data_IF_982690374842
#
_entry.id   IF_982690374842
#
_cell.length_a   1.000
_cell.length_b   1.000
_cell.length_c   1.000
_cell.angle_alpha   90.00
_cell.angle_beta   90.00
_cell.angle_gamma   90.00
#
_symmetry.space_group_name_H-M   'P 1'
#
loop_
_entity.id
_entity.type
_entity.pdbx_description
1 polymer ?
#
# COMPACT_ATOMS: atom_id res chain seq x y z
N UNK A 1 -11.58 -0.30 9.67
CA UNK A 1 -10.62 -1.15 9.10
C UNK A 1 -9.51 -0.85 9.64
N UNK A 2 -9.22 -1.63 10.70
CA UNK A 2 -7.48 -1.91 10.85
C UNK A 2 -6.61 -2.57 10.24
N UNK A 3 -5.49 -1.56 9.96
CA UNK A 3 -3.81 -2.19 9.38
C UNK A 3 -3.67 -3.61 9.90
N UNK A 4 -3.98 -4.64 9.60
CA UNK A 4 -4.33 -5.81 10.69
C UNK A 4 -2.53 -6.92 9.92
N UNK A 5 -2.28 -5.85 8.93
CA UNK A 5 -1.04 -6.99 8.09
C UNK A 5 0.23 -6.74 8.71
N UNK A 6 0.77 -7.62 9.08
CA UNK A 6 2.22 -7.90 9.90
C UNK A 6 2.73 -6.91 9.13
N UNK A 7 2.78 -7.00 7.59
CA UNK A 7 4.03 -6.40 7.24
C UNK A 7 3.86 -4.54 6.97
N UNK A 8 2.78 -4.05 6.77
CA UNK A 8 2.22 -2.76 6.64
C UNK A 8 2.73 -2.23 8.19
N UNK A 9 2.72 -2.71 10.00
CA UNK A 9 2.53 -3.02 10.75
C UNK A 9 4.12 -2.58 11.18
N UNK A 10 4.84 -3.57 10.77
CA UNK A 10 6.14 -3.61 10.37
C UNK A 10 6.91 -2.45 9.95
N UNK A 11 6.22 -2.26 8.55
CA UNK A 11 7.18 -0.97 8.07
C UNK A 11 6.92 0.39 8.90
N UNK A 12 5.23 0.53 9.31
CA UNK A 12 5.27 1.82 10.21
C UNK A 12 6.48 1.96 11.41
N UNK A 13 6.02 0.94 12.05
CA UNK A 13 7.16 0.72 13.29
C UNK A 13 8.71 0.97 12.47
N UNK A 14 9.24 0.55 11.39
CA UNK A 14 10.48 1.13 10.89
C UNK A 14 10.84 2.66 10.86
N UNK A 15 9.54 3.28 9.86
CA UNK A 15 9.37 4.34 9.60
C UNK A 15 9.82 5.70 10.89
N UNK A 16 8.72 4.85 12.21
CA UNK A 16 9.09 5.53 13.60
C UNK A 16 9.98 5.58 14.05
N UNK A 17 11.07 4.09 14.30
CA UNK A 17 12.06 4.18 14.89
C UNK A 17 13.50 5.03 13.91
N UNK A 18 13.04 5.31 12.43
CA UNK A 18 14.10 6.14 12.05
C UNK A 18 13.55 7.85 11.98
N UNK A 19 12.64 8.11 12.46
CA UNK A 19 12.15 9.35 12.17
C UNK A 19 11.36 10.32 11.16
N UNK A 20 11.35 8.56 10.44
CA UNK A 20 10.79 8.74 8.74
C UNK A 20 9.34 8.66 9.10
N UNK A 21 8.20 9.59 10.16
CA UNK A 21 6.99 8.82 10.45
C UNK A 21 6.58 10.23 9.17
N UNK A 22 6.62 10.73 9.14
CA UNK A 22 5.91 12.01 7.75
C UNK A 22 5.65 11.06 6.05
N UNK A 23 6.69 9.70 5.97
CA UNK A 23 5.85 8.62 4.99
C UNK A 23 4.97 8.19 5.16
N UNK A 24 4.43 7.95 6.22
CA UNK A 24 3.21 7.62 6.66
C UNK A 24 1.77 8.48 5.93
N UNK A 25 2.06 9.70 6.45
CA UNK A 25 1.39 10.44 5.57
C UNK A 25 1.12 10.29 4.10
N UNK A 26 1.77 9.73 3.11
CA UNK A 26 1.98 9.43 1.77
C UNK A 26 1.16 8.47 1.30
N UNK A 27 0.91 7.39 2.62
CA UNK A 27 0.49 5.99 2.00
C UNK A 27 -1.05 6.34 2.25
N UNK A 28 -1.45 7.33 2.99
CA UNK A 28 -3.38 8.09 2.58
C UNK A 28 -3.60 7.81 1.06
N UNK A 29 -4.78 7.02 0.82
CA UNK A 29 -5.10 7.14 0.01
C UNK A 29 -5.79 8.93 -0.23
N UNK A 30 -4.98 9.92 -1.28
CA UNK A 30 -5.91 11.16 -1.52
C UNK A 30 -6.43 11.15 -2.99
N UNK A 31 -6.85 12.50 -2.98
CA UNK A 31 -8.01 12.65 -4.57
C UNK A 31 -7.38 11.62 -5.49
N UNK A 32 -5.89 11.73 -5.76
CA UNK A 32 -5.47 11.42 -7.04
C UNK A 32 -6.22 9.46 -6.91
N UNK A 33 -5.42 9.15 -5.88
CA UNK A 33 -5.92 7.14 -5.64
C UNK A 33 -7.61 7.12 -5.83
N UNK A 34 -7.88 7.82 -5.27
CA UNK A 34 -9.80 7.79 -5.59
C UNK A 34 -9.81 7.86 -6.71
N UNK A 35 -9.66 9.44 -7.45
CA UNK A 35 -10.22 9.57 -9.04
C UNK A 35 -9.63 8.23 -9.55
N UNK A 36 -8.57 7.70 -9.83
CA UNK A 36 -7.65 6.54 -9.89
C UNK A 36 -8.69 5.49 -9.84
N UNK A 37 -9.12 5.01 -8.66
CA UNK A 37 -9.87 3.58 -8.45
C UNK A 37 -11.29 4.23 -8.91
N UNK A 38 -12.52 5.27 -9.29
CA UNK A 38 -12.95 5.36 -10.01
C UNK A 38 -13.22 5.48 -11.18
N UNK A 39 -12.16 5.64 -12.32
CA UNK A 39 -11.75 5.75 -13.77
C UNK A 39 -11.43 4.18 -13.84
N UNK A 40 -11.15 2.81 -13.18
CA UNK A 40 -10.74 1.70 -12.86
C UNK A 40 -12.39 1.17 -13.27
N UNK A 41 -13.30 1.56 -12.82
CA UNK A 41 -14.70 1.12 -12.56
C UNK A 41 -15.20 0.25 -13.79
N UNK A 42 -15.44 -1.07 -13.63
CA UNK A 42 -15.72 -2.14 -14.81
C UNK A 42 -14.46 -2.75 -15.30
N UNK A 43 -12.89 -2.69 -14.75
CA UNK A 43 -11.94 -3.24 -14.68
C UNK A 43 -11.74 -4.48 -14.17
N UNK A 44 -11.60 -5.53 -14.33
CA UNK A 44 -11.02 -6.24 -13.83
C UNK A 44 -10.16 -6.06 -11.94
N UNK A 45 -10.51 -6.84 -10.90
CA UNK A 45 -9.79 -6.94 -9.77
C UNK A 45 -8.09 -6.74 -9.84
N UNK A 46 -8.01 -7.56 -10.80
CA UNK A 46 -6.34 -7.68 -10.75
C UNK A 46 -5.48 -6.47 -11.68
N UNK A 47 -6.88 -5.72 -13.10
CA UNK A 47 -6.18 -5.08 -13.60
C UNK A 47 -6.33 -3.16 -12.37
N UNK A 48 -7.21 -3.45 -11.74
CA UNK A 48 -7.14 -2.38 -10.69
C UNK A 48 -6.35 -2.04 -9.39
N UNK A 49 -5.71 -3.46 -8.93
CA UNK A 49 -4.64 -3.59 -8.37
C UNK A 49 -3.33 -3.75 -8.76
N UNK A 50 -2.97 -3.83 -10.31
CA UNK A 50 -1.86 -3.80 -10.40
C UNK A 50 -1.74 -2.16 -10.50
N UNK A 51 -2.74 -1.47 -11.42
CA UNK A 51 -2.53 -0.43 -11.34
C UNK A 51 -2.43 1.00 -10.20
N UNK A 52 -2.83 0.16 -9.37
CA UNK A 52 -3.12 1.11 -7.89
C UNK A 52 -1.74 0.70 -7.27
N UNK A 53 -0.72 -0.65 -7.49
CA UNK A 53 0.19 -1.14 -6.97
C UNK A 53 1.59 0.16 -7.20
N UNK A 54 1.09 0.01 -8.86
CA UNK A 54 2.28 1.11 -8.99
C UNK A 54 2.22 2.50 -8.69
N UNK A 55 1.16 3.23 -8.51
CA UNK A 55 1.03 4.33 -7.01
C UNK A 55 1.38 4.25 -6.17
N UNK A 56 0.93 3.41 -5.28
CA UNK A 56 1.16 2.81 -4.08
C UNK A 56 2.86 2.66 -3.92
N UNK A 57 3.77 1.84 -4.81
CA UNK A 57 4.88 1.77 -4.74
C UNK A 57 5.79 3.23 -5.10
N UNK A 58 5.40 4.28 -5.54
CA UNK A 58 6.01 5.57 -5.52
C UNK A 58 5.90 6.45 -4.53
N UNK A 59 4.94 5.31 -3.35
CA UNK A 59 4.30 6.52 -1.91
C UNK A 59 5.73 5.57 -0.43
N UNK A 60 6.33 4.13 -1.53
CA UNK A 60 7.12 3.94 -0.23
C UNK A 60 8.31 4.25 -0.15
N UNK A 61 8.87 4.14 0.90
CA UNK A 61 10.56 4.81 1.62
C UNK A 61 10.70 3.03 1.21
N UNK A 62 11.34 3.01 0.17
CA UNK A 62 12.38 1.59 -0.19
C UNK A 62 12.97 0.93 0.92
N UNK A 63 13.83 1.84 1.69
CA UNK A 63 15.25 1.26 2.52
C UNK A 63 14.09 0.80 3.42
N UNK A 64 12.93 1.51 4.29
CA UNK A 64 12.14 0.82 5.54
C UNK A 64 11.47 -0.06 4.87
N UNK A 65 11.00 -0.53 3.66
CA UNK A 65 10.25 -1.54 3.48
C UNK A 65 11.44 -2.80 3.51
N UNK A 66 12.76 -2.93 3.01
CA UNK A 66 13.38 -3.46 2.70
C UNK A 66 13.09 -4.15 4.16
N UNK A 67 13.87 -2.93 4.62
CA UNK A 67 13.96 -3.46 6.37
C UNK A 67 12.91 -4.30 7.23
N UNK A 68 11.30 -3.81 6.84
CA UNK A 68 10.30 -4.46 7.33
C UNK A 68 10.23 -5.82 6.68
N UNK A 69 10.38 -6.11 5.30
CA UNK A 69 10.26 -7.47 5.16
C UNK A 69 11.46 -8.35 4.94
N UNK A 70 12.76 -7.70 5.72
CA UNK A 70 13.71 -8.66 6.03
C UNK A 70 13.15 -9.02 7.37
N UNK A 71 12.82 -8.13 8.23
CA UNK A 71 12.70 -8.25 9.89
C UNK A 71 11.43 -9.73 9.86
N UNK A 72 10.85 -10.08 8.78
CA UNK A 72 9.62 -11.06 8.31
C UNK A 72 9.85 -12.02 7.97
N UNK A 73 10.85 -12.16 6.80
CA UNK A 73 11.18 -12.91 5.90
C UNK A 73 12.88 -13.58 5.72
N UNK A 74 13.29 -12.99 6.52
CA UNK A 74 15.01 -13.18 7.19
C UNK A 74 15.74 -12.67 5.16
N UNK A 75 14.91 -11.90 4.53
CA UNK A 75 15.71 -11.55 3.07
C UNK A 75 15.49 -10.32 3.31
N UNK A 76 16.35 -9.62 2.46
CA UNK A 76 16.63 -8.02 2.42
C UNK A 76 16.63 -8.18 0.44
N UNK A 77 15.60 -7.46 0.42
CA UNK A 77 15.26 -7.65 -1.52
C UNK A 77 14.25 -6.22 -1.44
N UNK A 78 14.93 -5.18 -1.83
CA UNK A 78 14.20 -4.02 -1.95
C UNK A 78 12.96 -4.29 -2.71
N UNK A 79 13.02 -4.48 -3.91
CA UNK A 79 11.95 -4.74 -5.17
C UNK A 79 10.66 -5.49 -4.70
N UNK A 80 11.36 -6.53 -4.06
CA UNK A 80 10.20 -7.26 -3.91
C UNK A 80 9.34 -6.87 -1.87
N UNK A 81 10.56 -6.20 -1.51
CA UNK A 81 9.89 -5.69 -0.56
C UNK A 81 8.72 -4.24 -0.45
N UNK A 82 8.84 -3.70 -2.23
CA UNK A 82 8.22 -2.45 -1.97
C UNK A 82 6.77 -3.22 -3.18
N UNK A 83 7.33 -4.12 -4.01
CA UNK A 83 6.25 -4.95 -4.74
C UNK A 83 4.97 -5.55 -3.39
N UNK A 84 5.29 -6.12 -2.70
CA UNK A 84 4.67 -6.76 -1.44
C UNK A 84 3.62 -5.82 -0.34
N UNK A 85 4.51 -4.63 -0.44
CA UNK A 85 3.51 -3.18 0.39
C UNK A 85 3.05 -2.65 -0.51
N UNK A 86 2.88 -2.23 -1.66
CA UNK A 86 2.28 -1.78 -2.32
C UNK A 86 1.23 -2.54 -3.08
N UNK A 87 1.15 -3.76 -3.08
CA UNK A 87 -0.06 -4.86 -3.52
C UNK A 87 -0.95 -4.86 -2.31
N UNK A 88 -0.42 -4.50 -0.94
CA UNK A 88 -1.15 -4.26 0.30
C UNK A 88 -1.70 -3.22 0.45
N UNK A 89 -0.94 -2.16 0.31
CA UNK A 89 -1.82 -0.69 -0.09
C UNK A 89 -2.93 -0.47 -0.76
N UNK A 90 -2.67 -1.03 -1.96
CA UNK A 90 -4.02 -1.56 -3.59
C UNK A 90 -4.74 -1.90 -2.98
N UNK A 91 -4.57 -2.85 -1.96
CA UNK A 91 -5.58 -3.64 -1.21
C UNK A 91 -6.27 -2.89 -0.39
N UNK A 92 -5.83 -1.95 0.46
CA UNK A 92 -6.33 -1.26 1.64
C UNK A 92 -6.80 0.03 0.80
N UNK A 93 -6.45 0.80 -0.62
CA UNK A 93 -6.77 1.55 -1.22
C UNK A 93 -8.85 1.05 -1.46
N UNK A 94 -8.63 -0.12 -2.24
CA UNK A 94 -10.24 -1.02 -2.62
C UNK A 94 -10.98 -0.80 -1.58
N UNK A 95 -10.32 -1.41 -0.40
CA UNK A 95 -11.34 -1.40 1.08
C UNK A 95 -11.90 -0.10 1.39
N UNK A 96 -11.09 0.96 1.48
CA UNK A 96 -11.55 2.01 1.86
C UNK A 96 -12.81 2.13 0.89
N UNK A 97 -11.78 2.26 -0.96
CA UNK A 97 -13.35 3.13 -1.74
C UNK A 97 -14.46 2.15 -1.70
N UNK A 98 -14.66 0.94 -1.56
CA UNK A 98 -15.78 -0.05 -1.20
C UNK A 98 -16.52 0.40 -0.15
N UNK A 99 -16.06 0.87 1.49
CA UNK A 99 -16.25 1.23 2.50
C UNK A 99 -17.23 2.80 2.42
N UNK A 100 -16.47 3.62 1.72
CA UNK A 100 -17.17 4.56 1.10
C UNK A 100 -18.27 4.49 0.15
N UNK A 101 -18.32 3.36 -0.62
CA UNK A 101 -19.77 3.38 -1.50
C UNK A 101 -19.10 3.81 -2.98
N UNK A 102 -17.90 4.24 -2.94
CA UNK A 102 -17.29 4.60 -4.49
C UNK A 102 -17.35 3.45 -5.11
N UNK A 103 -16.99 2.14 -4.97
CA UNK A 103 -16.58 0.83 -5.66
C UNK A 103 -18.01 -0.73 -5.07
N UNK A 104 -17.95 -1.56 -5.30
CA UNK A 104 -18.26 -2.87 -5.03
C UNK A 104 -17.34 -3.65 -5.17
N UNK A 105 -17.01 -4.19 -4.40
CA UNK A 105 -15.78 -5.96 -5.17
C UNK A 105 -16.92 -7.01 -5.10
N UNK A 106 -16.46 -7.78 -5.88
CA UNK A 106 -16.65 -9.04 -6.40
C UNK A 106 -16.38 -10.38 -6.35
#
# INVERSE_FOLDING_TARGET
>A
MELDDPLLIKYRDVLRAKGLAEWLDLLAPDAEVLGLIESLRGRTLGEALDELSRVAAARINREAAAEAYAALFGVRDEDEAVSFLARRLARWYLGIAEALGLIRLR
#
